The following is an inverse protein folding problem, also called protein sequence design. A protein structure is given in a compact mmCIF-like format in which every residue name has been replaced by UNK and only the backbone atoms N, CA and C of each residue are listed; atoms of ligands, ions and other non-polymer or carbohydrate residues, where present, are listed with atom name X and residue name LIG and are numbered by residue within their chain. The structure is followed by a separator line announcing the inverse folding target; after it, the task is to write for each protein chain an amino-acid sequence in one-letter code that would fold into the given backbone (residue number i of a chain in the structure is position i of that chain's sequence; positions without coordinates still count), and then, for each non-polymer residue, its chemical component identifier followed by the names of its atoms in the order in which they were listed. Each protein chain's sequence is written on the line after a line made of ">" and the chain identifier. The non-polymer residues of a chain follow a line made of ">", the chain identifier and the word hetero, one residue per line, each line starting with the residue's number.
data_IF_960737417677
#
_entry.id   IF_960737417677
#
_cell.length_a   1.000
_cell.length_b   1.000
_cell.length_c   1.000
_cell.angle_alpha   90.00
_cell.angle_beta   90.00
_cell.angle_gamma   90.00
#
_symmetry.space_group_name_H-M   'P 1'
#
loop_
_entity.id
_entity.type
_entity.pdbx_description
1 polymer ?
#
# COMPACT_ATOMS: atom_id res chain seq x y z
N UNK A 1 11.95 0.89 -0.08
CA UNK A 1 11.27 1.33 1.38
C UNK A 1 9.96 0.44 1.71
N UNK A 2 11.01 0.00 2.98
CA UNK A 2 9.96 -1.06 3.41
C UNK A 2 9.33 -0.64 4.26
N UNK A 3 7.77 -0.65 4.74
CA UNK A 3 6.71 -0.33 5.81
C UNK A 3 5.66 -1.32 6.07
N UNK A 4 5.65 -1.53 7.36
CA UNK A 4 4.68 -2.08 7.41
C UNK A 4 2.92 -1.75 7.83
N UNK A 5 2.45 -2.78 7.06
CA UNK A 5 0.44 -2.04 6.92
C UNK A 5 -0.16 -3.46 7.29
N UNK A 6 0.42 -4.17 8.40
CA UNK A 6 -0.54 -4.71 9.36
C UNK A 6 -1.23 -4.14 10.27
N UNK A 7 -3.04 -4.37 10.44
CA UNK A 7 -3.75 -3.36 10.55
C UNK A 7 -4.41 -2.76 9.71
N UNK A 8 -4.08 -2.47 8.51
CA UNK A 8 -4.79 -2.35 7.21
C UNK A 8 -5.51 -3.69 6.64
N UNK A 9 -6.56 -2.85 5.59
CA UNK A 9 -7.17 -3.88 4.31
C UNK A 9 -6.87 -2.70 3.83
N UNK A 10 -6.73 -3.25 2.61
CA UNK A 10 -6.71 -2.51 0.84
C UNK A 10 -7.48 -2.95 0.27
N UNK A 11 -8.39 -2.00 -0.66
CA UNK A 11 -9.43 -2.24 -1.36
C UNK A 11 -8.55 -1.78 -2.88
N UNK A 12 -8.34 -3.29 -3.74
CA UNK A 12 -7.66 -3.00 -4.91
C UNK A 12 -8.57 -4.12 -6.07
N UNK A 13 -9.06 -3.59 -7.10
CA UNK A 13 -9.78 -4.13 -8.29
C UNK A 13 -11.29 -4.85 -7.46
N UNK A 14 -12.00 -3.83 -6.91
CA UNK A 14 -13.20 -4.52 -6.00
C UNK A 14 -13.08 -5.98 -5.39
N UNK A 15 -11.47 -6.05 -4.74
CA UNK A 15 -11.45 -7.16 -3.96
C UNK A 15 -10.67 -6.36 -2.53
N UNK A 16 -11.15 -7.19 -1.81
CA UNK A 16 -10.49 -7.06 0.01
C UNK A 16 -9.20 -7.44 0.39
N UNK A 17 -8.33 -7.16 0.37
CA UNK A 17 -7.25 -7.83 1.10
C UNK A 17 -6.56 -7.20 1.87
N UNK A 18 -5.82 -8.45 2.59
CA UNK A 18 -5.08 -8.15 4.00
C UNK A 18 -3.71 -7.49 3.83
N UNK A 19 -3.24 -6.50 4.00
CA UNK A 19 -1.92 -6.20 3.94
C UNK A 19 -0.99 -6.52 4.92
N UNK A 20 0.34 -6.81 4.41
CA UNK A 20 1.49 -7.03 5.36
C UNK A 20 2.38 -6.15 5.51
N UNK A 21 2.64 -5.86 3.85
CA UNK A 21 3.97 -4.42 4.07
C UNK A 21 3.62 -3.82 2.47
N UNK A 22 4.25 -2.63 3.32
CA UNK A 22 4.39 -1.65 1.45
C UNK A 22 6.08 -2.01 0.98
N UNK A 23 6.09 -2.89 0.33
CA UNK A 23 8.00 -3.13 -0.53
C UNK A 23 9.01 -2.30 -1.18
N UNK A 24 7.94 -1.17 -2.26
CA UNK A 24 8.31 -0.18 -3.30
C UNK A 24 7.37 0.36 -3.44
N UNK A 25 8.54 1.75 -3.22
CA UNK A 25 7.75 3.03 -3.50
C UNK A 25 7.92 4.03 -5.09
N UNK A 26 7.52 4.45 -5.66
CA UNK A 26 8.30 4.86 -7.02
C UNK A 26 7.88 6.14 -6.80
N UNK A 27 8.30 7.47 -7.15
CA UNK A 27 7.58 8.71 -7.29
C UNK A 27 7.83 9.51 -8.60
N UNK A 28 6.94 10.55 -8.89
CA UNK A 28 7.44 11.11 -10.07
C UNK A 28 9.08 11.64 -9.85
N UNK A 29 9.03 11.47 -11.62
CA UNK A 29 11.23 12.18 -11.56
C UNK A 29 10.78 13.73 -11.09
N UNK A 30 11.63 14.36 -10.58
CA UNK A 30 12.01 15.65 -9.74
C UNK A 30 11.03 15.89 -8.76
N UNK A 31 10.72 14.60 -8.51
CA UNK A 31 9.70 15.14 -6.85
C UNK A 31 10.70 14.95 -5.70
N UNK A 32 12.35 14.84 -5.51
CA UNK A 32 12.94 14.83 -4.55
C UNK A 32 12.33 15.31 -2.88
N UNK A 33 12.50 14.92 -2.05
CA UNK A 33 11.70 15.01 -0.94
C UNK A 33 12.27 16.24 -0.37
N UNK A 34 12.65 17.21 -0.93
CA UNK A 34 13.60 18.35 -0.10
C UNK A 34 13.30 19.80 -0.14
N UNK A 35 11.89 19.58 -0.49
CA UNK A 35 10.90 20.99 -0.58
C UNK A 35 9.77 21.59 0.39
N UNK A 36 9.17 20.92 1.20
CA UNK A 36 8.37 20.97 2.39
C UNK A 36 7.28 20.30 1.71
N UNK A 37 6.97 19.74 0.33
CA UNK A 37 5.74 19.39 -0.40
C UNK A 37 5.57 17.53 -0.11
N UNK A 38 4.60 17.18 0.18
CA UNK A 38 3.89 15.77 0.18
C UNK A 38 4.07 15.21 -1.08
N UNK A 39 5.55 14.32 -1.41
CA UNK A 39 5.12 14.20 -2.72
C UNK A 39 4.04 13.17 -2.82
N UNK A 40 3.72 12.70 -3.79
CA UNK A 40 2.44 12.03 -3.81
C UNK A 40 3.45 10.02 -4.77
N UNK A 41 3.43 8.77 -4.20
CA UNK A 41 3.39 7.92 -4.70
C UNK A 41 2.89 7.78 -6.12
N UNK A 42 4.25 7.71 -7.46
CA UNK A 42 3.04 7.42 -8.34
C UNK A 42 2.76 5.86 -8.62
N UNK A 43 3.79 4.86 -8.19
CA UNK A 43 3.58 3.48 -8.14
C UNK A 43 4.06 2.85 -6.83
N UNK A 44 3.14 1.79 -6.06
CA UNK A 44 3.40 1.05 -5.02
C UNK A 44 3.88 -0.27 -5.53
N UNK A 45 4.31 -1.02 -4.44
CA UNK A 45 4.42 -2.55 -4.32
C UNK A 45 3.62 -2.84 -3.37
N UNK A 46 2.33 -3.37 -3.01
CA UNK A 46 1.92 -4.13 -1.58
C UNK A 46 1.55 -5.68 -1.81
N UNK A 47 2.61 -6.09 -0.54
CA UNK A 47 2.22 -7.52 0.21
C UNK A 47 0.48 -7.63 0.71
N UNK A 48 0.04 -8.56 0.47
CA UNK A 48 -1.22 -9.11 1.03
C UNK A 48 -1.49 -10.22 0.93
N UNK A 49 -2.53 -10.08 1.52
CA UNK A 49 -3.29 -11.97 1.37
C UNK A 49 -4.51 -11.40 0.65
N UNK A 50 -4.37 -12.38 -0.12
CA UNK A 50 -6.10 -12.88 -0.79
C UNK A 50 -7.02 -13.70 -0.07
N UNK A 51 -8.23 -13.14 -0.57
CA UNK A 51 -9.32 -14.22 -0.38
C UNK A 51 -8.97 -15.79 -0.06
N UNK A 52 -8.29 -16.32 -0.89
CA UNK A 52 -8.03 -17.28 -0.89
C UNK A 52 -7.02 -18.26 0.64
N UNK A 53 -6.46 -17.02 1.01
CA UNK A 53 -5.72 -17.28 1.67
C UNK A 53 -4.13 -17.35 1.27
N UNK A 54 -3.94 -17.12 0.60
CA UNK A 54 -2.41 -16.50 -0.45
C UNK A 54 -1.77 -15.06 -0.42
N UNK A 55 -0.15 -15.07 -0.37
CA UNK A 55 0.42 -14.75 -0.49
C UNK A 55 0.54 -13.90 -1.44
N UNK A 56 0.11 -12.22 -1.82
CA UNK A 56 0.50 -12.27 -3.62
C UNK A 56 1.10 -10.72 -2.97
N UNK A 57 1.88 -10.20 -3.95
CA UNK A 57 2.65 -9.41 -4.33
C UNK A 57 1.71 -8.42 -5.75
N UNK A 58 1.27 -7.15 -5.23
CA UNK A 58 0.74 -6.47 -6.02
C UNK A 58 1.65 -4.86 -6.39
N UNK A 59 2.32 -4.86 -7.84
CA UNK A 59 2.89 -3.58 -8.27
C UNK A 59 1.70 -2.64 -9.16
N UNK A 60 1.13 -1.42 -8.95
CA UNK A 60 -0.19 -0.74 -9.53
C UNK A 60 0.50 0.53 -9.24
N UNK A 61 -0.03 1.68 -10.01
CA UNK A 61 -0.25 2.96 -9.91
C UNK A 61 -1.05 3.22 -8.24
N UNK A 62 -0.33 4.08 -7.63
CA UNK A 62 -0.60 4.46 -5.88
C UNK A 62 -1.82 4.54 -5.65
N UNK A 63 -2.87 5.19 -6.90
CA UNK A 63 -3.98 5.96 -6.88
C UNK A 63 -5.73 4.33 -6.74
N UNK A 64 -4.55 3.51 -7.46
CA UNK A 64 -5.49 1.78 -7.28
C UNK A 64 -5.74 1.20 -5.95
N UNK A 65 -4.78 1.65 -5.20
CA UNK A 65 -5.01 1.10 -4.01
C UNK A 65 -5.78 1.82 -2.90
N UNK A 66 -6.99 1.70 -2.25
CA UNK A 66 -7.38 2.46 -1.23
C UNK A 66 -7.23 1.83 -0.05
N UNK A 67 -6.49 2.20 1.18
CA UNK A 67 -6.34 1.44 2.62
C UNK A 67 -7.46 1.94 3.78
N UNK A 68 -7.67 0.88 4.43
CA UNK A 68 -8.51 0.99 5.30
C UNK A 68 -8.29 0.44 6.75
N UNK A 69 -7.90 1.09 7.54
CA UNK A 69 -7.67 0.41 8.82
C UNK A 69 -8.67 -0.65 9.71
N UNK A 70 -8.05 -1.22 10.09
CA UNK A 70 -8.55 -2.51 10.51
C UNK A 70 -9.23 -2.05 11.91
N UNK A 71 -10.62 -1.71 12.53
CA UNK A 71 -10.95 -1.40 13.26
C UNK A 71 -11.14 -2.37 14.51
N UNK A 72 -10.21 -2.48 15.38
CA UNK A 72 -10.29 -3.17 17.19
C UNK A 72 -8.99 -3.86 16.97
N UNK A 73 -7.83 -3.68 16.55
CA UNK A 73 -6.25 -4.23 17.17
C UNK A 73 -5.44 -3.05 17.56
N UNK A 74 -5.74 -1.82 17.81
CA UNK A 74 -5.02 -1.26 18.96
C UNK A 74 -5.02 -2.18 20.07
N UNK A 75 -3.86 -3.02 20.25
CA UNK A 75 -2.96 -3.49 21.15
C UNK A 75 -1.90 -2.45 22.38
#
# INVERSE_FOLDING_TARGET
>A
MIAELTGYKVVYQERVLRTLALMTVEFEDGDYPDCGKVSKPKVIEVLAINEDGNIVSIMDEAWMFQFIPEIGKRG
#
